data_IF_503474346389
#
_entry.id   IF_503474346389
#
_cell.length_a   1.000
_cell.length_b   1.000
_cell.length_c   1.000
_cell.angle_alpha   90.00
_cell.angle_beta   90.00
_cell.angle_gamma   90.00
#
_symmetry.space_group_name_H-M   'P 1'
#
loop_
_entity.id
_entity.type
_entity.pdbx_description
1 polymer ?
#
# COMPACT_ATOMS: atom_id res chain seq x y z
N UNK A 1 2.70 -33.01 -39.10
CA UNK A 1 3.50 -33.02 -39.75
C UNK A 1 4.19 -31.77 -38.34
N UNK A 2 5.62 -31.84 -37.54
CA UNK A 2 5.45 -31.01 -36.65
C UNK A 2 5.63 -29.75 -36.84
N UNK A 3 5.28 -28.70 -36.47
CA UNK A 3 5.16 -27.24 -36.70
C UNK A 3 6.17 -26.70 -36.16
N UNK A 4 7.14 -26.45 -36.96
CA UNK A 4 8.51 -25.70 -37.17
C UNK A 4 8.27 -23.93 -36.99
N UNK A 5 8.82 -23.59 -36.45
CA UNK A 5 8.95 -22.11 -36.38
C UNK A 5 9.07 -21.26 -37.92
N UNK A 6 8.11 -20.46 -38.64
CA UNK A 6 7.98 -20.44 -39.63
C UNK A 6 9.30 -19.46 -40.35
N UNK A 7 9.74 -18.91 -39.25
CA UNK A 7 10.61 -17.75 -39.60
C UNK A 7 10.66 -16.49 -39.36
N UNK A 8 9.21 -16.22 -39.64
CA UNK A 8 8.27 -15.10 -39.10
C UNK A 8 7.31 -14.60 -38.01
N UNK A 9 6.70 -13.82 -37.55
CA UNK A 9 5.65 -13.92 -36.77
C UNK A 9 4.03 -12.52 -37.34
N UNK A 10 3.26 -12.91 -37.62
CA UNK A 10 2.29 -12.49 -37.90
C UNK A 10 1.33 -12.28 -36.78
N UNK A 11 1.77 -11.58 -36.15
CA UNK A 11 0.47 -10.93 -34.81
C UNK A 11 -0.89 -10.38 -35.32
N UNK A 12 -0.93 -9.40 -35.91
CA UNK A 12 -1.80 -8.31 -35.95
C UNK A 12 -2.73 -9.45 -37.60
N UNK A 13 -2.47 -10.01 -38.54
CA UNK A 13 -3.04 -10.87 -39.36
C UNK A 13 -3.63 -12.30 -38.87
N UNK A 14 -3.00 -12.80 -37.58
CA UNK A 14 -3.67 -13.91 -36.67
C UNK A 14 -5.02 -13.08 -36.28
N UNK A 15 -4.59 -11.71 -35.58
CA UNK A 15 -6.01 -11.43 -34.33
C UNK A 15 -7.42 -11.10 -35.46
N UNK A 16 -6.88 -10.13 -36.77
CA UNK A 16 -7.56 -9.80 -37.86
C UNK A 16 -8.42 -11.38 -38.48
N UNK A 17 -7.78 -12.07 -38.26
CA UNK A 17 -8.54 -13.50 -38.71
C UNK A 17 -9.80 -14.15 -37.75
N UNK A 18 -9.62 -13.29 -36.39
CA UNK A 18 -10.77 -13.57 -35.38
C UNK A 18 -9.96 -14.84 -34.27
N UNK A 19 -8.90 -14.78 -34.27
CA UNK A 19 -7.90 -15.78 -33.49
C UNK A 19 -7.92 -14.91 -32.22
N UNK A 20 -7.28 -15.44 -31.03
CA UNK A 20 -6.76 -14.93 -30.20
C UNK A 20 -5.58 -15.16 -29.60
N UNK A 21 -4.77 -14.60 -29.97
CA UNK A 21 -3.31 -14.41 -30.22
C UNK A 21 -2.51 -14.73 -29.11
N UNK A 22 -3.10 -13.92 -28.06
CA UNK A 22 -2.44 -13.85 -26.30
C UNK A 22 -3.88 -14.82 -25.77
N UNK A 23 -3.44 -15.35 -24.34
CA UNK A 23 -4.80 -15.86 -23.80
C UNK A 23 -5.21 -15.05 -23.00
N UNK A 24 -4.91 -13.96 -22.55
CA UNK A 24 -5.65 -13.07 -21.74
C UNK A 24 -6.06 -11.93 -22.71
N UNK A 25 -5.65 -11.60 -23.97
CA UNK A 25 -6.31 -10.47 -24.74
C UNK A 25 -5.72 -9.30 -24.31
N UNK A 26 -4.73 -9.03 -23.23
CA UNK A 26 -5.12 -7.83 -22.57
C UNK A 26 -5.05 -6.30 -23.84
N UNK A 27 -3.27 -6.81 -24.74
CA UNK A 27 -3.14 -6.04 -25.61
C UNK A 27 -3.33 -6.04 -27.00
N UNK A 28 -4.12 -7.33 -27.27
CA UNK A 28 -4.63 -7.32 -28.65
C UNK A 28 -4.95 -6.51 -29.62
N UNK A 29 -5.64 -5.25 -29.20
CA UNK A 29 -5.84 -4.19 -29.82
C UNK A 29 -4.89 -2.84 -30.05
N UNK A 30 -3.55 -3.14 -29.24
CA UNK A 30 -2.79 -2.26 -29.03
C UNK A 30 -1.42 -2.32 -30.50
N UNK A 31 -1.91 -1.37 -31.17
CA UNK A 31 -0.66 -1.33 -32.64
C UNK A 31 0.71 -1.17 -31.56
N UNK A 32 1.09 -1.01 -31.13
CA UNK A 32 2.79 -0.70 -30.23
C UNK A 32 2.97 -2.36 -29.87
N UNK A 33 2.13 -2.78 -28.98
CA UNK A 33 2.06 -3.88 -28.62
C UNK A 33 2.30 -5.71 -29.85
N UNK A 34 1.59 -5.02 -30.62
CA UNK A 34 1.18 -6.14 -31.71
C UNK A 34 2.55 -6.05 -32.65
N UNK A 35 3.17 -4.74 -32.85
CA UNK A 35 4.28 -4.29 -33.53
C UNK A 35 5.77 -4.81 -32.89
N UNK A 36 5.50 -5.37 -31.71
CA UNK A 36 6.55 -5.23 -30.70
C UNK A 36 6.77 -6.54 -30.42
N UNK A 37 5.12 -7.37 -30.67
CA UNK A 37 5.55 -8.99 -30.20
C UNK A 37 6.17 -9.71 -31.62
N UNK A 38 5.52 -9.32 -32.88
CA UNK A 38 6.21 -9.42 -33.52
C UNK A 38 8.05 -9.42 -33.86
N UNK A 39 8.49 -8.36 -33.54
CA UNK A 39 9.64 -7.95 -33.41
C UNK A 39 10.70 -8.99 -32.26
N UNK A 40 9.82 -9.31 -30.82
CA UNK A 40 10.16 -9.86 -29.90
C UNK A 40 10.24 -11.85 -30.42
N UNK A 41 9.20 -11.85 -30.93
CA UNK A 41 9.46 -13.47 -31.20
C UNK A 41 10.20 -13.67 -32.40
N UNK A 42 10.72 -13.04 -33.61
CA UNK A 42 11.83 -12.71 -34.02
C UNK A 42 13.19 -12.94 -33.53
N UNK A 43 13.75 -12.28 -32.23
CA UNK A 43 14.65 -11.65 -31.81
C UNK A 43 14.90 -13.16 -31.26
N UNK A 44 13.47 -13.92 -29.92
CA UNK A 44 13.75 -15.08 -29.34
C UNK A 44 13.71 -16.15 -30.11
N UNK A 45 13.37 -16.00 -31.13
CA UNK A 45 13.74 -17.27 -32.43
C UNK A 45 15.25 -17.19 -32.44
N UNK A 46 15.60 -15.68 -32.92
CA UNK A 46 17.23 -15.98 -33.06
C UNK A 46 18.25 -16.61 -32.23
N UNK A 47 17.76 -15.78 -30.81
CA UNK A 47 18.61 -16.12 -29.76
C UNK A 47 18.00 -18.02 -29.81
N UNK A 48 17.41 -18.94 -29.63
CA UNK A 48 17.34 -19.78 -29.58
C UNK A 48 18.19 -20.52 -30.39
N UNK A 49 18.46 -19.64 -31.37
CA UNK A 49 19.46 -20.59 -32.68
C UNK A 49 18.99 -20.95 -34.46
N UNK A 50 17.57 -20.07 -34.56
CA UNK A 50 17.06 -20.13 -35.94
C UNK A 50 17.75 -19.20 -36.63
N UNK A 51 18.46 -19.87 -37.95
CA UNK A 51 17.59 -20.80 -38.66
C UNK A 51 19.05 -21.91 -38.77
N UNK A 52 19.28 -21.94 -37.87
CA UNK A 52 20.80 -23.05 -37.91
C UNK A 52 20.48 -24.22 -37.31
N UNK A 53 19.00 -24.07 -35.80
CA UNK A 53 18.37 -24.90 -35.10
C UNK A 53 17.22 -24.72 -35.51
N UNK A 54 16.46 -25.67 -35.55
CA UNK A 54 15.02 -26.06 -35.64
C UNK A 54 14.25 -25.45 -34.52
N UNK A 55 13.21 -24.91 -34.38
CA UNK A 55 12.46 -24.64 -33.62
C UNK A 55 11.33 -24.79 -33.36
N UNK A 56 10.62 -25.45 -32.26
CA UNK A 56 8.95 -26.12 -32.00
C UNK A 56 8.06 -25.22 -31.58
N UNK A 57 8.94 -24.04 -30.56
CA UNK A 57 7.70 -22.63 -30.14
C UNK A 57 7.25 -22.01 -31.36
N UNK A 58 6.17 -21.90 -30.95
CA UNK A 58 5.39 -21.40 -32.23
C UNK A 58 5.21 -19.70 -31.76
N UNK A 59 4.84 -19.29 -32.68
CA UNK A 59 4.48 -17.50 -32.36
C UNK A 59 3.47 -17.24 -31.52
N UNK A 60 2.30 -17.79 -31.09
CA UNK A 60 1.33 -18.03 -29.76
C UNK A 60 2.20 -18.27 -28.50
N UNK A 61 3.43 -19.00 -28.50
CA UNK A 61 3.73 -19.06 -27.01
C UNK A 61 4.83 -18.25 -26.92
N UNK A 62 5.39 -17.31 -28.10
CA UNK A 62 6.18 -16.27 -27.63
C UNK A 62 5.53 -14.52 -27.46
N UNK A 63 4.25 -14.60 -27.95
CA UNK A 63 3.18 -13.72 -27.40
C UNK A 63 2.57 -13.81 -26.01
N UNK A 64 2.73 -14.96 -26.23
CA UNK A 64 2.04 -14.87 -24.61
C UNK A 64 2.83 -15.42 -23.63
N UNK A 65 4.61 -15.69 -23.77
CA UNK A 65 5.59 -15.10 -23.03
C UNK A 65 5.84 -13.50 -22.68
N UNK A 66 5.26 -12.64 -23.94
CA UNK A 66 5.56 -11.00 -24.12
C UNK A 66 4.05 -10.38 -23.05
N UNK A 67 3.21 -10.69 -23.25
CA UNK A 67 1.93 -10.51 -22.46
C UNK A 67 2.06 -10.93 -20.98
N UNK A 68 2.31 -11.93 -20.84
CA UNK A 68 3.00 -11.91 -19.72
C UNK A 68 4.10 -11.33 -18.80
N UNK A 69 5.20 -11.14 -19.57
CA UNK A 69 6.33 -10.41 -18.98
C UNK A 69 6.14 -8.74 -18.86
N UNK A 70 5.16 -8.07 -20.44
CA UNK A 70 4.62 -6.62 -20.04
C UNK A 70 3.43 -6.62 -18.68
N UNK A 71 3.05 -7.51 -18.36
CA UNK A 71 1.57 -7.41 -17.28
C UNK A 71 2.75 -7.38 -16.09
N UNK A 72 3.55 -8.20 -16.03
CA UNK A 72 4.18 -8.57 -14.51
C UNK A 72 5.21 -7.33 -14.40
N UNK A 73 5.81 -6.86 -15.47
CA UNK A 73 6.62 -5.40 -15.13
C UNK A 73 5.63 -4.30 -14.70
N UNK A 74 4.91 -4.07 -15.66
CA UNK A 74 4.00 -3.09 -15.06
C UNK A 74 3.28 -3.72 -13.58
N UNK A 75 2.75 -4.90 -12.80
CA UNK A 75 2.34 -4.72 -11.87
C UNK A 75 3.58 -4.55 -10.85
N UNK A 76 4.59 -4.79 -10.64
CA UNK A 76 5.95 -4.41 -10.24
C UNK A 76 6.43 -2.61 -10.17
N UNK A 77 5.95 -2.36 -10.93
CA UNK A 77 5.91 -0.70 -10.75
C UNK A 77 4.97 -0.02 -10.01
N UNK A 78 4.00 -0.68 -10.42
CA UNK A 78 2.66 -0.54 -9.43
C UNK A 78 3.27 -0.68 -8.17
N UNK A 79 3.20 -2.09 -7.78
CA UNK A 79 3.54 -2.11 -6.42
C UNK A 79 4.68 -1.24 -5.88
N UNK A 80 5.65 -1.47 -6.50
CA UNK A 80 6.48 -0.09 -5.87
C UNK A 80 6.11 1.13 -5.41
N UNK A 81 5.51 1.19 -6.48
CA UNK A 81 5.02 3.02 -6.68
C UNK A 81 3.61 3.15 -4.89
N UNK A 82 3.00 2.10 -5.20
CA UNK A 82 1.78 2.17 -4.29
C UNK A 82 2.81 2.09 -3.20
N UNK A 83 3.58 1.06 -2.66
CA UNK A 83 4.08 0.97 -1.61
C UNK A 83 5.12 2.35 -1.13
N UNK A 84 5.89 2.95 -1.99
CA UNK A 84 6.45 4.22 -1.52
C UNK A 84 5.64 5.40 -1.35
N UNK A 85 4.36 5.73 -1.87
CA UNK A 85 3.30 6.08 -1.62
C UNK A 85 2.33 6.61 -0.89
N UNK A 86 2.01 4.89 -0.18
CA UNK A 86 1.04 4.39 1.08
C UNK A 86 0.93 5.64 1.68
N UNK A 87 1.80 5.61 2.61
CA UNK A 87 1.81 6.71 3.96
C UNK A 87 1.24 8.09 3.57
N UNK A 88 1.55 8.57 2.44
CA UNK A 88 1.43 9.86 1.68
C UNK A 88 0.16 10.09 1.06
N UNK A 89 -0.72 8.82 0.67
CA UNK A 89 -1.86 8.87 0.17
C UNK A 89 -3.19 9.04 1.45
N UNK A 90 -2.75 7.44 1.99
CA UNK A 90 -3.38 7.29 3.37
C UNK A 90 -4.22 8.84 4.25
N UNK A 91 -5.36 8.83 4.07
CA UNK A 91 -6.65 9.98 4.41
C UNK A 91 -6.63 11.54 3.26
N UNK A 92 -6.60 11.42 2.21
CA UNK A 92 -6.66 11.63 0.97
C UNK A 92 -8.21 11.10 0.35
N UNK A 93 -8.79 12.79 -0.49
CA UNK A 93 -10.48 12.49 -0.68
C UNK A 93 -10.16 11.41 -1.15
N UNK A 94 -11.14 10.41 -1.07
CA UNK A 94 -11.73 9.47 -2.28
C UNK A 94 -12.10 10.17 -3.53
N UNK A 95 -11.65 9.68 -4.87
CA UNK A 95 -11.26 10.34 -6.09
C UNK A 95 -10.36 10.84 -6.48
N UNK A 96 -9.24 11.10 -5.75
CA UNK A 96 -7.82 11.69 -6.24
C UNK A 96 -6.94 10.95 -7.33
N UNK A 97 -7.08 11.56 -8.54
CA UNK A 97 -6.12 10.52 -9.48
C UNK A 97 -4.82 11.10 -9.22
N UNK A 98 -4.27 10.17 -8.53
CA UNK A 98 -2.46 10.21 -8.61
C UNK A 98 -1.55 9.79 -9.88
N UNK A 99 -2.12 8.92 -11.16
CA UNK A 99 -1.62 8.57 -11.85
C UNK A 99 -0.72 9.29 -12.84
N UNK A 100 0.01 9.25 -12.90
CA UNK A 100 1.29 9.70 -13.81
C UNK A 100 1.77 11.03 -13.05
N UNK A 101 1.45 11.29 -11.79
CA UNK A 101 2.10 12.67 -10.84
C UNK A 101 2.86 12.09 -9.90
N UNK A 102 3.64 12.82 -9.35
CA UNK A 102 5.09 12.57 -8.46
C UNK A 102 3.46 13.41 -6.96
N UNK A 103 3.56 12.03 -6.58
CA UNK A 103 2.85 12.47 -5.21
C UNK A 103 4.26 12.86 -3.81
N UNK A 104 3.99 14.62 -3.47
CA UNK A 104 4.66 15.13 -2.44
C UNK A 104 4.11 14.17 -1.49
N UNK A 105 5.48 13.52 -0.27
CA UNK A 105 5.13 13.44 1.04
C UNK A 105 4.87 14.32 1.58
N UNK A 106 3.34 14.12 2.52
CA UNK A 106 2.89 15.49 3.72
C UNK A 106 3.50 14.20 5.11
N UNK A 107 3.54 15.56 6.10
CA UNK A 107 3.56 15.02 6.95
C UNK A 107 2.71 14.37 8.01
N UNK A 108 1.54 14.59 7.72
CA UNK A 108 0.51 14.06 8.46
C UNK A 108 0.18 12.52 9.24
N UNK A 109 1.14 11.64 8.44
CA UNK A 109 1.02 9.96 8.66
C UNK A 109 1.73 10.54 9.88
N UNK A 110 3.53 11.18 9.78
CA UNK A 110 4.57 11.36 10.62
C UNK A 110 3.94 11.95 12.09
N UNK A 111 3.11 12.68 11.59
CA UNK A 111 2.56 13.44 12.58
C UNK A 111 2.19 12.83 13.47
N UNK A 112 1.06 12.14 13.06
CA UNK A 112 0.26 11.05 14.05
C UNK A 112 0.85 9.99 14.45
N UNK A 113 1.87 9.30 13.98
CA UNK A 113 2.73 8.29 14.68
C UNK A 113 3.37 8.86 15.57
N UNK A 114 3.96 10.03 15.53
CA UNK A 114 4.71 10.70 16.33
C UNK A 114 3.96 11.60 17.90
N UNK A 115 2.99 11.95 17.68
CA UNK A 115 1.43 12.24 18.66
C UNK A 115 0.89 10.87 19.34
N UNK A 116 0.88 9.80 18.84
CA UNK A 116 1.31 8.61 19.80
C UNK A 116 2.60 8.32 20.80
N UNK A 117 3.27 8.52 20.21
CA UNK A 117 4.38 8.61 20.84
C UNK A 117 4.93 9.92 22.10
N UNK A 118 4.13 10.99 21.51
CA UNK A 118 4.40 12.48 22.44
C UNK A 118 3.38 12.47 23.43
N UNK A 119 2.07 11.12 23.56
CA UNK A 119 1.31 11.31 24.24
C UNK A 119 2.00 10.51 25.40
N UNK A 120 2.56 9.59 25.48
CA UNK A 120 3.56 8.65 25.81
C UNK A 120 4.45 9.49 26.91
N UNK A 121 4.82 10.36 26.43
CA UNK A 121 6.06 11.15 26.93
C UNK A 121 5.63 12.43 27.18
N UNK A 122 4.39 12.50 27.73
CA UNK A 122 3.80 13.46 28.31
C UNK A 122 3.82 15.33 27.76
N UNK A 123 4.43 15.51 27.10
CA UNK A 123 5.17 16.63 26.06
C UNK A 123 3.84 17.19 24.83
N UNK A 124 2.66 16.24 24.53
CA UNK A 124 1.21 16.63 23.78
C UNK A 124 0.76 15.14 23.41
N UNK A 125 0.26 15.25 22.41
CA UNK A 125 -0.39 13.79 21.28
C UNK A 125 -1.86 14.45 21.93
N UNK A 126 -2.76 12.87 21.50
CA UNK A 126 -4.19 13.06 21.24
C UNK A 126 -4.81 12.70 22.46
N UNK A 127 -3.92 12.90 23.51
CA UNK A 127 -5.00 12.54 24.81
C UNK A 127 -4.01 13.81 26.14
N UNK A 128 -5.04 14.04 25.75
CA UNK A 128 -5.00 15.53 27.38
C UNK A 128 -4.63 14.78 28.52
N UNK A 129 -3.89 15.29 29.17
CA UNK A 129 -3.22 15.22 30.69
C UNK A 129 -3.76 15.79 31.49
N UNK A 130 -4.57 15.85 32.28
CA UNK A 130 -5.38 16.72 33.30
C UNK A 130 -4.80 16.51 34.71
N UNK A 131 -4.57 17.28 35.72
CA UNK A 131 -4.40 17.34 37.20
C UNK A 131 -5.81 17.45 38.17
N UNK A 132 -5.68 16.54 38.98
CA UNK A 132 -7.25 16.87 40.05
C UNK A 132 -6.74 16.49 41.50
N UNK A 133 -7.83 16.72 41.79
CA UNK A 133 -7.49 16.19 43.39
C UNK A 133 -8.67 15.43 43.98
N UNK A 134 -8.97 14.57 45.22
CA UNK A 134 -10.24 14.21 45.86
C UNK A 134 -9.61 14.78 46.88
N UNK A 135 -10.64 14.30 47.98
CA UNK A 135 -10.62 15.02 49.76
C UNK A 135 -10.78 13.14 50.13
N UNK A 136 -9.76 12.92 51.03
CA UNK A 136 -9.56 11.73 51.41
C UNK A 136 -10.00 11.38 52.95
N UNK A 137 -11.14 10.83 53.04
CA UNK A 137 -12.02 10.85 54.26
C UNK A 137 -11.53 9.66 55.27
N UNK A 138 -11.04 10.09 56.55
CA UNK A 138 -10.71 8.87 57.59
C UNK A 138 -11.51 7.74 57.53
N UNK A 139 -11.34 6.65 57.57
CA UNK A 139 -12.22 5.76 57.62
C UNK A 139 -12.90 4.64 56.26
N UNK A 140 -12.31 5.14 55.01
CA UNK A 140 -12.58 4.96 54.33
C UNK A 140 -11.33 4.03 53.14
N UNK A 141 -11.66 2.78 52.74
CA UNK A 141 -10.13 2.56 51.94
C UNK A 141 -10.24 2.31 50.39
N UNK A 142 -11.43 2.57 49.97
CA UNK A 142 -11.88 2.28 48.30
C UNK A 142 -12.64 3.75 47.81
N UNK A 143 -12.26 4.08 47.33
CA UNK A 143 -12.73 5.46 46.29
C UNK A 143 -12.71 5.00 44.76
N UNK A 144 -14.10 5.61 44.28
CA UNK A 144 -14.33 5.29 43.03
C UNK A 144 -14.61 6.37 42.34
N UNK A 145 -13.31 6.74 41.54
CA UNK A 145 -12.83 7.77 41.21
C UNK A 145 -13.69 7.92 39.47
N UNK A 146 -13.90 6.80 38.96
CA UNK A 146 -15.24 6.88 38.21
C UNK A 146 -16.45 8.44 38.42
N UNK A 147 -17.02 8.03 39.93
CA UNK A 147 -17.67 8.82 40.24
C UNK A 147 -17.38 9.82 40.88
N UNK A 148 -16.13 9.91 41.38
CA UNK A 148 -15.23 11.31 42.14
C UNK A 148 -14.69 12.24 41.01
N UNK A 149 -14.43 11.68 39.89
CA UNK A 149 -13.67 12.37 38.53
C UNK A 149 -14.66 12.59 37.34
N UNK A 150 -14.12 11.31 36.88
CA UNK A 150 -14.46 11.07 35.16
C UNK A 150 -15.68 11.22 35.22
N UNK A 151 -16.87 11.05 35.82
CA UNK A 151 -18.72 11.18 35.40
C UNK A 151 -18.47 12.52 35.39
N UNK A 152 -17.80 13.79 36.72
CA UNK A 152 -17.96 15.09 36.92
C UNK A 152 -17.61 15.69 36.27
N UNK A 153 -16.42 15.68 35.68
CA UNK A 153 -15.36 16.81 34.95
C UNK A 153 -15.21 16.15 33.15
N UNK A 154 -15.37 14.61 32.81
CA UNK A 154 -14.71 14.59 31.67
C UNK A 154 -15.88 13.57 30.60
N UNK A 155 -16.90 12.99 31.68
CA UNK A 155 -17.76 12.14 30.64
C UNK A 155 -17.18 10.74 30.18
N UNK A 156 -16.00 10.04 30.31
CA UNK A 156 -15.03 9.34 30.05
C UNK A 156 -14.49 8.19 30.69
N UNK A 157 -13.90 7.31 30.03
CA UNK A 157 -12.98 6.26 30.51
C UNK A 157 -11.38 7.18 30.70
N UNK A 158 -11.04 7.30 32.54
CA UNK A 158 -10.20 7.94 32.55
C UNK A 158 -8.61 6.89 32.88
N UNK A 159 -7.81 7.48 32.70
CA UNK A 159 -6.50 6.32 32.69
C UNK A 159 -5.76 7.24 33.82
N UNK A 160 -5.38 6.66 35.25
CA UNK A 160 -4.74 6.78 35.87
C UNK A 160 -2.92 6.53 35.67
N UNK A 161 -2.23 7.76 35.42
CA UNK A 161 -0.70 7.86 35.15
C UNK A 161 0.37 8.03 36.99
N UNK A 162 -0.68 9.25 37.54
CA UNK A 162 0.38 9.49 38.70
C UNK A 162 -0.23 9.76 39.55
N UNK A 163 -0.22 9.74 40.99
CA UNK A 163 -0.92 9.58 42.26
C UNK A 163 -0.22 10.40 43.20
N UNK A 164 -0.24 11.51 43.37
CA UNK A 164 0.48 12.42 44.70
C UNK A 164 -0.39 11.96 45.91
N UNK A 165 -0.10 12.07 47.45
CA UNK A 165 -0.53 12.25 48.05
C UNK A 165 0.42 13.11 49.00
N UNK A 166 -0.41 14.16 49.30
CA UNK A 166 0.34 15.53 50.35
C UNK A 166 -0.96 15.67 51.66
N UNK A 167 -0.31 14.92 52.68
CA UNK A 167 -0.43 15.06 53.74
C UNK A 167 -0.93 16.53 54.27
N UNK A 168 -1.96 17.10 54.88
CA UNK A 168 -2.08 18.38 55.39
C UNK A 168 -0.98 18.80 56.46
N UNK A 169 -0.27 20.06 55.81
CA UNK A 169 1.26 20.40 56.60
C UNK A 169 0.63 20.85 57.76
N UNK A 170 1.34 20.32 58.98
CA UNK A 170 1.50 20.07 60.30
C UNK A 170 0.87 21.30 60.71
N UNK A 171 0.92 22.69 60.44
CA UNK A 171 0.22 23.84 61.09
C UNK A 171 -1.44 24.28 60.67
N UNK A 172 -1.98 23.22 59.95
CA UNK A 172 -3.25 22.79 60.13
C UNK A 172 -4.15 21.90 60.77
N UNK A 173 -2.88 21.33 61.65
CA UNK A 173 -3.60 20.29 62.15
C UNK A 173 -3.46 21.00 64.21
#
# INVERSE_FOLDING_TARGET
MEAIWPGSSSFSESYAAGESPTPWGLYDTDNEFTASADKFANWAAKRLGYPIMAIELQDTQFWTCFEESVTEYSSQVNQFNIRENLLSLRGQATGSNVTHKRVTPNLADAIRISEQYGTEAGVGGTVDFKSGSISVNSGSQVYDLNALWANVSESGAIEVRKVYYEAAPAVAR
#
